data_IF_491691442791
#
_entry.id   IF_491691442791
#
_cell.length_a   1.000
_cell.length_b   1.000
_cell.length_c   1.000
_cell.angle_alpha   90.00
_cell.angle_beta   90.00
_cell.angle_gamma   90.00
#
_symmetry.space_group_name_H-M   'P 1'
#
loop_
_entity.id
_entity.type
_entity.pdbx_description
1 polymer ?
#
# COMPACT_ATOMS: atom_id res chain seq x y z
N UNK A 1 -30.14 -25.70 -15.52
CA UNK A 1 -29.62 -24.48 -14.47
C UNK A 1 -27.97 -24.57 -14.78
N UNK A 2 -27.41 -23.03 -14.75
CA UNK A 2 -26.27 -23.05 -15.27
C UNK A 2 -25.99 -22.64 -14.07
N UNK A 3 -24.58 -22.50 -13.59
CA UNK A 3 -23.70 -21.76 -12.57
C UNK A 3 -23.07 -20.44 -12.97
N UNK A 4 -23.83 -19.08 -12.12
CA UNK A 4 -22.99 -18.31 -12.45
C UNK A 4 -22.26 -17.96 -11.60
N UNK A 5 -21.10 -17.40 -11.81
CA UNK A 5 -19.97 -17.05 -10.71
C UNK A 5 -20.32 -15.76 -10.12
N UNK A 6 -20.37 -14.81 -9.62
CA UNK A 6 -20.37 -13.86 -9.17
C UNK A 6 -18.98 -13.46 -7.83
N UNK A 7 -17.98 -12.33 -8.79
CA UNK A 7 -17.06 -11.89 -7.56
C UNK A 7 -16.66 -10.45 -7.93
N UNK A 8 -16.91 -10.06 -6.09
CA UNK A 8 -16.92 -8.51 -6.43
C UNK A 8 -15.23 -7.63 -5.91
N UNK A 9 -15.01 -7.01 -6.53
CA UNK A 9 -13.75 -6.34 -5.89
C UNK A 9 -13.78 -4.53 -6.35
N UNK A 10 -12.03 -4.10 -5.41
CA UNK A 10 -12.23 -2.15 -5.96
C UNK A 10 -11.15 -2.87 -7.27
N UNK A 11 -10.14 -3.59 -7.21
CA UNK A 11 -9.50 -3.67 -8.52
C UNK A 11 -8.56 -2.95 -9.20
N UNK A 12 -7.92 -1.95 -8.19
CA UNK A 12 -7.16 -0.02 -8.21
C UNK A 12 -6.03 -0.25 -7.67
N UNK A 13 -5.04 -0.90 -8.09
CA UNK A 13 -5.12 -1.02 -9.39
C UNK A 13 -4.95 -2.29 -9.34
N UNK A 14 -5.38 -3.12 -10.79
CA UNK A 14 -5.28 -4.67 -11.30
C UNK A 14 -4.15 -4.98 -10.86
N UNK A 15 -3.79 -6.44 -10.41
CA UNK A 15 -2.57 -7.35 -9.88
C UNK A 15 -2.28 -8.60 -10.47
N UNK A 16 -1.53 -9.53 -10.26
CA UNK A 16 -1.42 -10.77 -10.97
C UNK A 16 -2.06 -11.42 -9.54
N UNK A 17 -2.63 -11.05 -8.01
CA UNK A 17 -3.74 -11.87 -6.99
C UNK A 17 -5.17 -11.66 -7.52
N UNK A 18 -5.01 -10.52 -8.09
CA UNK A 18 -6.42 -10.22 -8.94
C UNK A 18 -6.71 -11.66 -10.25
N UNK A 19 -5.78 -11.59 -11.10
CA UNK A 19 -5.66 -12.22 -12.51
C UNK A 19 -6.20 -14.04 -11.37
N UNK A 20 -5.28 -14.34 -10.74
CA UNK A 20 -5.51 -15.66 -10.02
C UNK A 20 -6.77 -15.55 -9.39
N UNK A 21 -7.17 -15.04 -8.59
CA UNK A 21 -8.31 -14.69 -8.14
C UNK A 21 -9.46 -15.09 -9.46
N UNK A 22 -9.66 -14.39 -10.15
CA UNK A 22 -10.65 -14.44 -11.38
C UNK A 22 -10.69 -15.68 -12.15
N UNK A 23 -9.22 -16.16 -12.43
CA UNK A 23 -9.06 -17.61 -12.83
C UNK A 23 -9.44 -18.96 -12.20
N UNK A 24 -9.60 -18.63 -10.55
CA UNK A 24 -10.18 -19.47 -9.84
C UNK A 24 -11.62 -19.39 -9.74
N UNK A 25 -12.36 -18.50 -9.69
CA UNK A 25 -13.56 -18.26 -9.56
C UNK A 25 -14.29 -18.64 -11.47
N UNK A 26 -13.71 -18.24 -12.38
CA UNK A 26 -14.44 -18.84 -13.77
C UNK A 26 -14.29 -20.14 -13.53
N UNK A 27 -13.55 -21.25 -12.56
CA UNK A 27 -13.12 -22.20 -12.51
C UNK A 27 -14.81 -23.37 -12.04
N UNK A 28 -15.37 -22.19 -11.04
CA UNK A 28 -16.07 -22.60 -10.46
C UNK A 28 -17.68 -22.89 -11.14
N UNK A 29 -18.36 -22.58 -12.34
CA UNK A 29 -18.99 -22.37 -13.14
C UNK A 29 -19.16 -22.22 -14.14
N UNK A 30 -20.08 -22.00 -15.30
CA UNK A 30 -20.13 -21.73 -16.59
C UNK A 30 -20.19 -20.25 -17.35
N UNK A 31 -20.30 -19.39 -16.32
CA UNK A 31 -20.00 -17.99 -16.37
C UNK A 31 -19.82 -17.17 -15.58
N UNK A 32 -18.97 -15.86 -15.33
CA UNK A 32 -17.86 -15.29 -14.29
C UNK A 32 -18.55 -13.82 -14.51
N UNK A 33 -19.32 -12.94 -13.63
CA UNK A 33 -19.54 -11.97 -13.60
C UNK A 33 -18.93 -11.26 -12.80
N UNK A 34 -17.99 -10.06 -12.93
CA UNK A 34 -17.51 -9.12 -12.19
C UNK A 34 -17.68 -7.98 -11.64
N UNK A 35 -18.57 -7.76 -10.30
CA UNK A 35 -18.72 -6.66 -10.06
C UNK A 35 -17.29 -5.95 -9.52
N UNK A 36 -17.73 -4.64 -10.18
CA UNK A 36 -16.52 -3.63 -9.67
C UNK A 36 -17.56 -2.75 -8.81
N UNK A 37 -16.23 -2.06 -7.49
CA UNK A 37 -16.94 -1.23 -6.49
C UNK A 37 -16.70 0.01 -7.34
N UNK A 38 -17.76 1.13 -6.35
CA UNK A 38 -17.55 2.09 -7.04
C UNK A 38 -16.49 2.82 -6.71
N UNK A 39 -15.97 4.01 -7.01
CA UNK A 39 -14.85 5.35 -7.11
C UNK A 39 -15.28 5.51 -5.64
N UNK A 40 -16.64 6.07 -5.19
CA UNK A 40 -17.13 6.45 -3.78
C UNK A 40 -16.63 5.13 -2.66
N UNK A 41 -16.65 3.73 -3.27
CA UNK A 41 -16.40 3.20 -2.00
C UNK A 41 -14.93 3.10 -1.66
N UNK A 42 -13.99 3.52 -2.80
CA UNK A 42 -12.46 3.25 -2.88
C UNK A 42 -11.80 4.44 -2.08
N UNK A 43 -12.83 5.86 -2.30
CA UNK A 43 -12.45 7.01 -1.94
C UNK A 43 -12.69 7.24 -0.01
N UNK A 44 -14.13 6.11 0.34
CA UNK A 44 -14.23 5.97 1.60
C UNK A 44 -13.21 4.99 2.21
N UNK A 45 -12.62 3.85 1.56
CA UNK A 45 -11.75 2.84 1.71
C UNK A 45 -10.43 3.23 1.68
N UNK A 46 -10.22 3.83 0.76
CA UNK A 46 -8.44 4.14 0.46
C UNK A 46 -8.25 5.79 0.51
N UNK A 47 -8.91 6.37 0.57
CA UNK A 47 -9.32 7.73 0.22
C UNK A 47 -9.15 8.41 -0.98
N UNK A 48 -9.09 8.09 -1.80
CA UNK A 48 -8.71 8.03 -3.31
C UNK A 48 -9.19 7.13 -3.92
N UNK A 49 -9.48 6.95 -5.32
CA UNK A 49 -9.02 5.78 -6.28
C UNK A 49 -8.25 6.36 -7.28
N UNK A 50 -7.11 5.52 -7.67
CA UNK A 50 -6.20 5.34 -8.64
C UNK A 50 -6.12 5.43 -10.01
N UNK A 51 -8.12 4.73 -10.27
CA UNK A 51 -8.11 4.33 -12.14
C UNK A 51 -10.00 4.62 -11.81
N UNK A 52 -10.41 5.71 -12.18
CA UNK A 52 -11.69 5.88 -11.96
C UNK A 52 -12.62 4.54 -12.80
N UNK A 53 -13.95 4.21 -12.50
CA UNK A 53 -14.46 3.40 -12.73
C UNK A 53 -14.34 2.34 -14.22
N UNK A 54 -14.63 3.47 -14.78
CA UNK A 54 -14.99 3.22 -16.29
C UNK A 54 -13.38 2.58 -17.15
N UNK A 55 -12.54 3.48 -16.48
CA UNK A 55 -10.82 2.67 -16.62
C UNK A 55 -11.06 1.16 -16.35
N UNK A 56 -11.40 0.68 -15.08
CA UNK A 56 -11.15 -0.52 -13.82
C UNK A 56 -12.11 -1.16 -14.98
N UNK A 57 -13.13 -1.37 -15.00
CA UNK A 57 -14.34 -1.81 -15.33
C UNK A 57 -14.18 -2.24 -17.18
N UNK A 58 -13.44 -1.39 -17.84
CA UNK A 58 -12.84 -1.56 -19.19
C UNK A 58 -11.39 -2.87 -19.35
N UNK A 59 -10.76 -2.43 -18.25
CA UNK A 59 -9.33 -3.43 -17.94
C UNK A 59 -10.43 -5.01 -17.76
N UNK A 60 -10.99 -4.90 -16.61
CA UNK A 60 -11.69 -5.90 -16.19
C UNK A 60 -12.74 -6.87 -17.35
N UNK A 61 -13.30 -6.32 -18.36
CA UNK A 61 -13.72 -6.84 -19.21
C UNK A 61 -13.04 -7.26 -20.12
N UNK A 62 -12.27 -6.81 -20.45
CA UNK A 62 -10.82 -7.85 -21.32
C UNK A 62 -10.66 -8.53 -21.00
N UNK A 63 -10.24 -8.74 -20.12
CA UNK A 63 -10.09 -10.44 -19.93
C UNK A 63 -10.54 -11.45 -19.96
N UNK A 64 -9.94 -12.67 -20.38
CA UNK A 64 -10.68 -13.76 -20.88
C UNK A 64 -11.49 -14.05 -20.22
N UNK A 65 -11.02 -14.36 -19.41
CA UNK A 65 -11.92 -15.25 -17.87
C UNK A 65 -13.30 -14.60 -17.40
N UNK A 66 -13.64 -13.46 -18.28
CA UNK A 66 -14.55 -12.45 -17.86
C UNK A 66 -15.92 -12.46 -18.61
N UNK A 67 -16.98 -12.72 -18.37
CA UNK A 67 -18.18 -13.18 -19.67
C UNK A 67 -18.90 -11.28 -19.33
N UNK A 68 -19.00 -10.91 -18.16
CA UNK A 68 -19.40 -9.65 -17.82
C UNK A 68 -18.98 -8.81 -16.47
N UNK A 69 -18.73 -7.48 -16.61
CA UNK A 69 -18.55 -6.46 -15.58
C UNK A 69 -19.99 -5.87 -15.23
N UNK A 70 -20.42 -5.64 -14.54
CA UNK A 70 -21.47 -4.62 -13.51
C UNK A 70 -20.67 -3.95 -12.28
N UNK A 71 -21.78 -2.56 -12.61
CA UNK A 71 -21.57 -1.87 -11.41
C UNK A 71 -22.82 -1.93 -10.62
N UNK A 72 -22.70 -1.70 -9.11
CA UNK A 72 -23.49 -2.15 -8.14
C UNK A 72 -23.79 -1.20 -6.94
N UNK A 73 -24.83 -0.51 -6.76
CA UNK A 73 -24.58 0.21 -5.15
C UNK A 73 -24.35 -0.55 -3.93
N UNK A 74 -22.86 0.09 -3.75
CA UNK A 74 -22.26 -0.22 -2.17
C UNK A 74 -21.87 0.86 -1.43
N UNK A 75 -23.00 1.55 -0.95
CA UNK A 75 -22.84 2.29 0.15
C UNK A 75 -23.04 2.10 1.18
N UNK A 76 -23.62 1.32 1.38
CA UNK A 76 -23.38 0.07 2.44
C UNK A 76 -22.41 -0.92 3.23
N UNK A 77 -21.43 -0.74 2.09
CA UNK A 77 -19.98 -1.87 2.19
C UNK A 77 -20.46 -3.27 2.01
N UNK A 78 -21.48 -3.22 1.29
CA UNK A 78 -21.70 -4.79 1.06
C UNK A 78 -21.99 -4.68 -0.44
N UNK A 79 -21.87 -6.35 -1.21
CA UNK A 79 -22.12 -6.78 -2.58
C UNK A 79 -23.16 -7.43 -2.12
N UNK A 80 -24.55 -7.18 -2.00
CA UNK A 80 -26.04 -7.08 -1.55
C UNK A 80 -26.68 -7.34 -3.32
N UNK A 81 -26.48 -5.79 -3.14
CA UNK A 81 -26.73 -5.37 -4.36
C UNK A 81 -26.37 -6.00 -6.02
N UNK A 82 -24.70 -6.38 -5.90
CA UNK A 82 -24.50 -7.01 -6.99
C UNK A 82 -25.02 -8.37 -7.36
N UNK A 83 -25.66 -9.22 -5.83
CA UNK A 83 -25.87 -10.42 -5.50
C UNK A 83 -27.31 -10.40 -6.37
N UNK A 84 -28.59 -9.36 -6.10
CA UNK A 84 -29.77 -8.80 -6.65
C UNK A 84 -29.47 -8.73 -8.16
N UNK A 85 -28.71 -7.77 -8.56
CA UNK A 85 -28.60 -7.81 -10.21
C UNK A 85 -28.17 -9.03 -10.70
N UNK A 86 -27.44 -9.81 -10.43
CA UNK A 86 -27.04 -11.21 -10.77
C UNK A 86 -28.53 -11.78 -10.89
N UNK A 87 -29.01 -12.20 -9.89
CA UNK A 87 -30.39 -12.98 -9.62
C UNK A 87 -31.47 -12.29 -10.49
N UNK A 88 -31.80 -10.91 -11.07
CA UNK A 88 -32.45 -10.56 -11.77
C UNK A 88 -32.56 -10.91 -13.03
N UNK A 89 -30.94 -10.76 -13.62
CA UNK A 89 -30.43 -11.52 -15.02
C UNK A 89 -30.79 -12.92 -15.04
N UNK A 90 -30.45 -13.64 -14.00
CA UNK A 90 -30.08 -15.30 -14.19
C UNK A 90 -31.53 -15.63 -12.89
N UNK A 91 -32.10 -15.72 -12.78
CA UNK A 91 -33.60 -15.73 -12.31
C UNK A 91 -34.09 -17.19 -11.60
N UNK A 92 -33.46 -18.12 -12.80
CA UNK A 92 -33.56 -19.58 -12.41
C UNK A 92 -31.95 -20.24 -12.59
N UNK A 93 -31.07 -19.41 -12.38
CA UNK A 93 -29.47 -20.26 -12.34
C UNK A 93 -28.92 -20.46 -10.89
N UNK A 94 -28.18 -21.24 -10.63
CA UNK A 94 -27.57 -21.12 -9.64
C UNK A 94 -26.58 -19.70 -9.18
N UNK A 95 -26.26 -19.31 -8.41
CA UNK A 95 -25.50 -18.30 -8.50
C UNK A 95 -24.69 -18.58 -7.63
N UNK A 96 -22.99 -18.73 -7.34
CA UNK A 96 -21.79 -18.97 -6.78
C UNK A 96 -21.51 -17.27 -6.30
N UNK A 97 -21.63 -17.22 -5.08
CA UNK A 97 -20.95 -15.67 -4.98
C UNK A 97 -19.26 -15.85 -4.20
N UNK A 98 -18.56 -16.26 -4.89
CA UNK A 98 -17.20 -16.46 -4.50
C UNK A 98 -15.98 -15.44 -4.11
N UNK A 99 -16.02 -15.73 -2.99
CA UNK A 99 -14.85 -15.02 -1.90
C UNK A 99 -13.66 -15.49 -1.62
N UNK A 100 -12.41 -14.58 -2.27
CA UNK A 100 -10.78 -14.39 -1.95
C UNK A 100 -10.44 -13.99 -0.89
N UNK A 101 -9.28 -14.20 -0.73
CA UNK A 101 -8.40 -13.51 0.51
C UNK A 101 -8.66 -13.83 1.69
N UNK A 102 -9.06 -12.77 2.82
CA UNK A 102 -9.36 -13.06 4.39
C UNK A 102 -10.74 -13.11 4.44
N UNK A 103 -11.42 -12.93 3.76
CA UNK A 103 -13.06 -13.23 3.59
C UNK A 103 -13.48 -14.31 4.05
N UNK A 104 -14.53 -14.56 5.47
CA UNK A 104 -15.14 -15.83 5.85
C UNK A 104 -16.35 -15.56 5.97
N UNK A 105 -17.29 -16.36 6.70
CA UNK A 105 -18.48 -16.49 7.00
C UNK A 105 -18.80 -15.50 8.02
N UNK A 106 -18.00 -15.61 8.89
CA UNK A 106 -18.24 -14.59 9.81
C UNK A 106 -18.05 -13.09 9.48
N UNK A 107 -17.72 -12.67 8.60
CA UNK A 107 -17.01 -11.68 8.20
C UNK A 107 -17.58 -10.41 6.75
N UNK A 108 -18.55 -11.50 6.27
CA UNK A 108 -19.04 -10.48 5.16
C UNK A 108 -20.76 -10.52 5.29
N UNK A 109 -21.25 -8.99 5.48
CA UNK A 109 -22.88 -9.03 4.97
C UNK A 109 -23.79 -9.57 4.86
N UNK A 110 -23.18 -9.95 3.59
CA UNK A 110 -23.43 -10.65 2.05
C UNK A 110 -24.71 -12.15 2.81
N UNK A 111 -24.27 -12.57 3.89
CA UNK A 111 -24.45 -13.98 4.23
C UNK A 111 -26.30 -13.86 4.61
N UNK A 112 -26.81 -12.85 4.96
CA UNK A 112 -27.74 -12.83 5.46
C UNK A 112 -28.98 -13.44 4.00
N UNK A 113 -28.53 -13.36 2.57
CA UNK A 113 -28.86 -13.44 1.80
C UNK A 113 -29.54 -14.82 1.84
N UNK A 114 -28.93 -15.68 2.29
CA UNK A 114 -29.16 -17.20 2.06
C UNK A 114 -30.50 -17.64 2.27
N UNK A 115 -31.24 -16.52 3.48
CA UNK A 115 -32.29 -16.99 3.87
C UNK A 115 -33.14 -16.50 2.90
N UNK A 116 -33.17 -15.45 2.40
CA UNK A 116 -33.67 -14.78 0.92
C UNK A 116 -33.66 -15.19 -0.49
N UNK A 117 -32.36 -16.04 -0.73
CA UNK A 117 -32.64 -16.31 -2.05
C UNK A 117 -32.61 -17.54 -2.46
N UNK A 118 -32.95 -18.36 -2.65
CA UNK A 118 -32.49 -19.84 -3.48
C UNK A 118 -31.88 -19.44 -4.53
N UNK A 119 -30.81 -20.59 -4.23
CA UNK A 119 -29.50 -21.43 -5.53
C UNK A 119 -28.78 -20.03 -5.43
N UNK A 120 -28.56 -19.64 -4.08
CA UNK A 120 -27.40 -18.90 -4.08
C UNK A 120 -26.61 -20.02 -2.89
N UNK A 121 -25.00 -19.71 -2.96
CA UNK A 121 -24.42 -20.36 -2.87
C UNK A 121 -22.92 -19.67 -2.32
N UNK A 122 -22.15 -19.57 -1.58
CA UNK A 122 -21.03 -19.29 -0.61
C UNK A 122 -19.85 -20.15 -0.89
N UNK A 123 -19.16 -19.67 -1.71
CA UNK A 123 -17.49 -20.34 -1.99
C UNK A 123 -16.06 -19.10 -1.20
N UNK A 124 -15.43 -19.26 -0.32
CA UNK A 124 -14.26 -19.26 -0.11
C UNK A 124 -13.22 -19.51 0.27
N UNK A 125 -12.21 -18.71 0.11
CA UNK A 125 -10.86 -19.33 -0.40
C UNK A 125 -10.24 -19.18 -1.68
N UNK A 126 -11.01 -18.75 -2.62
CA UNK A 126 -11.09 -18.61 -4.06
C UNK A 126 -9.64 -17.62 -4.31
N UNK A 127 -8.79 -18.59 -4.71
CA UNK A 127 -7.43 -17.91 -5.40
C UNK A 127 -6.42 -18.38 -4.56
N UNK A 128 -6.64 -18.82 -3.22
CA UNK A 128 -5.69 -19.35 -2.12
C UNK A 128 -5.40 -18.18 -1.20
N UNK A 129 -4.77 -18.49 0.14
CA UNK A 129 -5.12 -17.72 0.90
C UNK A 129 -3.79 -17.09 1.04
N UNK A 130 -2.81 -17.22 0.42
CA UNK A 130 -1.30 -16.18 0.29
C UNK A 130 -2.08 -15.10 -0.48
N UNK A 131 -1.56 -13.69 0.64
CA UNK A 131 -2.21 -12.58 -0.11
C UNK A 131 -0.30 -11.86 -0.97
N UNK A 132 -0.58 -12.78 -2.01
CA UNK A 132 0.60 -12.51 -2.74
C UNK A 132 0.82 -11.16 -3.36
N UNK A 133 0.33 -10.28 -3.29
CA UNK A 133 -0.16 -8.97 -3.23
C UNK A 133 -1.06 -7.58 -3.14
N UNK A 134 -0.95 -6.47 -2.95
CA UNK A 134 -1.73 -5.84 -2.95
C UNK A 134 -1.78 -4.20 -3.45
N UNK A 135 -2.92 -4.25 -3.92
CA UNK A 135 -2.85 -2.92 -4.72
C UNK A 135 -2.79 -1.89 -4.00
N UNK A 136 -3.08 -1.67 -2.49
CA UNK A 136 -2.20 -0.61 -1.75
C UNK A 136 -0.38 -0.88 -1.56
N UNK A 137 -0.27 -1.61 -1.77
CA UNK A 137 1.72 -2.24 -1.50
C UNK A 137 2.23 -1.21 -2.58
N UNK A 138 1.48 -2.02 -3.62
CA UNK A 138 1.74 -1.30 -4.85
C UNK A 138 1.90 -0.15 -5.31
N UNK A 139 0.74 0.95 -4.92
CA UNK A 139 0.70 2.45 -5.08
C UNK A 139 1.82 2.71 -3.75
N UNK A 140 1.81 1.97 -2.65
CA UNK A 140 2.49 3.01 -1.81
C UNK A 140 3.82 2.90 -2.33
N UNK A 141 4.66 1.90 -2.68
CA UNK A 141 6.05 1.24 -3.72
C UNK A 141 6.24 2.79 -4.88
N UNK A 142 5.15 2.82 -5.70
CA UNK A 142 4.99 3.64 -6.72
C UNK A 142 4.92 5.39 -6.25
N UNK A 143 4.26 5.47 -4.97
CA UNK A 143 4.54 7.17 -5.08
C UNK A 143 5.82 7.50 -4.21
N UNK A 144 6.46 6.37 -3.76
CA UNK A 144 7.52 7.09 -2.53
C UNK A 144 8.31 5.64 -2.37
N UNK A 145 9.02 5.67 -3.83
CA UNK A 145 9.82 3.97 -4.02
C UNK A 145 11.01 3.90 -3.23
N UNK A 146 11.31 2.67 -2.74
CA UNK A 146 12.65 2.98 -1.89
C UNK A 146 14.01 2.84 -3.04
N UNK A 147 14.63 3.63 -2.03
CA UNK A 147 16.23 4.04 -2.48
C UNK A 147 17.05 3.33 -1.66
N UNK A 148 17.68 2.11 -2.22
CA UNK A 148 18.20 1.09 -1.79
C UNK A 148 19.43 1.44 -1.22
N UNK A 149 20.58 0.97 0.02
CA UNK A 149 21.78 1.86 0.38
C UNK A 149 22.05 0.76 1.18
N UNK A 150 23.90 0.54 1.95
CA UNK A 150 24.61 -0.58 2.10
C UNK A 150 24.04 -0.15 3.48
N UNK A 151 23.65 1.02 4.32
CA UNK A 151 22.82 0.84 5.57
C UNK A 151 20.97 0.56 5.87
N UNK A 152 20.41 0.08 4.59
CA UNK A 152 18.96 0.03 4.43
C UNK A 152 18.46 1.08 3.03
N UNK A 153 17.98 1.34 3.51
CA UNK A 153 16.76 2.39 2.37
C UNK A 153 16.59 3.67 2.95
N UNK A 154 15.97 4.43 2.10
CA UNK A 154 15.14 5.44 2.42
C UNK A 154 14.08 5.55 1.65
N UNK A 155 13.09 6.25 1.62
CA UNK A 155 12.06 6.84 0.62
C UNK A 155 11.91 8.39 0.70
N UNK A 156 11.49 9.17 -0.73
CA UNK A 156 11.15 10.47 -0.67
C UNK A 156 9.73 10.35 -0.50
N UNK A 157 9.23 11.04 0.24
CA UNK A 157 8.04 11.62 1.11
C UNK A 157 7.12 12.85 -0.14
N UNK A 158 8.20 13.40 0.03
CA UNK A 158 7.51 15.47 -0.43
C UNK A 158 9.14 15.47 -0.68
N UNK A 159 8.83 16.89 -1.92
CA UNK A 159 10.09 17.15 -2.49
C UNK A 159 9.40 18.39 -3.26
N UNK A 160 10.00 19.37 -3.05
CA UNK A 160 9.74 21.09 -3.69
C UNK A 160 10.79 21.88 -3.65
N UNK A 161 10.92 23.19 -4.18
CA UNK A 161 12.30 23.89 -3.90
C UNK A 161 12.39 24.40 -2.75
N UNK A 162 14.05 24.27 -2.76
CA UNK A 162 14.53 24.56 -1.05
C UNK A 162 14.18 23.36 0.43
N UNK A 163 13.09 22.33 -0.26
CA UNK A 163 12.58 21.30 0.70
C UNK A 163 12.29 19.97 0.26
N UNK A 164 13.24 19.00 1.01
CA UNK A 164 12.32 17.70 0.67
C UNK A 164 12.71 16.87 1.52
N UNK A 165 11.19 16.03 2.02
CA UNK A 165 11.46 15.29 3.46
C UNK A 165 11.47 13.58 2.97
N UNK A 166 12.34 12.90 3.85
CA UNK A 166 12.74 11.60 3.71
C UNK A 166 12.03 10.78 4.96
N UNK A 167 11.70 9.46 4.25
CA UNK A 167 11.41 8.06 5.44
C UNK A 167 13.10 7.90 5.16
N UNK A 168 14.13 7.60 6.50
CA UNK A 168 14.84 6.89 6.64
C UNK A 168 15.09 5.10 7.05
N UNK A 169 14.95 4.35 6.90
CA UNK A 169 15.16 2.73 7.38
C UNK A 169 16.70 2.30 7.60
N UNK A 170 17.28 2.40 8.74
CA UNK A 170 18.62 2.00 9.11
C UNK A 170 18.57 1.06 9.97
N UNK A 171 19.00 -0.55 8.89
CA UNK A 171 19.26 -1.70 9.61
C UNK A 171 19.74 -1.66 10.80
N UNK A 172 20.05 -2.81 11.32
CA UNK A 172 20.61 -3.39 13.18
C UNK A 172 21.53 -3.46 12.87
N UNK A 173 22.90 -2.65 13.42
CA UNK A 173 23.99 -2.50 13.36
C UNK A 173 24.80 -1.75 12.12
N UNK A 174 23.95 -1.00 11.63
CA UNK A 174 24.42 -0.47 10.72
C UNK A 174 24.30 1.27 10.96
N UNK A 175 25.66 2.01 9.73
CA UNK A 175 25.25 3.51 9.92
C UNK A 175 25.32 3.96 8.48
N UNK A 176 25.04 5.35 8.45
CA UNK A 176 25.09 6.01 7.36
C UNK A 176 26.55 6.63 7.26
N UNK A 177 27.23 7.20 6.31
CA UNK A 177 28.35 7.90 6.73
C UNK A 177 28.73 9.02 7.38
N UNK A 178 30.01 9.33 7.70
CA UNK A 178 30.14 10.72 8.13
C UNK A 178 29.82 11.57 7.40
N UNK A 179 28.90 12.61 7.26
CA UNK A 179 28.88 13.68 6.59
C UNK A 179 28.38 15.07 6.83
N UNK A 180 28.78 15.90 6.02
CA UNK A 180 28.14 17.09 6.05
C UNK A 180 27.41 17.90 4.68
N UNK A 181 26.71 18.92 5.11
CA UNK A 181 26.15 19.78 3.66
C UNK A 181 26.68 21.29 3.85
N UNK A 182 26.42 21.99 2.57
CA UNK A 182 27.10 23.15 2.45
C UNK A 182 25.82 24.22 1.92
N UNK A 183 24.52 23.77 1.75
CA UNK A 183 23.23 24.39 1.13
C UNK A 183 22.47 24.35 2.14
N UNK A 184 22.48 23.23 2.90
CA UNK A 184 21.09 22.55 3.62
C UNK A 184 21.12 22.65 4.85
N UNK A 185 20.30 22.72 6.10
CA UNK A 185 19.93 22.01 7.21
C UNK A 185 19.01 21.01 7.40
N UNK A 186 19.14 19.56 8.33
CA UNK A 186 18.37 19.15 8.40
C UNK A 186 17.80 18.57 9.65
N UNK A 187 16.31 18.53 9.97
CA UNK A 187 15.66 17.63 10.92
C UNK A 187 15.28 16.62 10.80
N UNK A 188 15.57 16.21 12.11
CA UNK A 188 15.21 14.41 12.27
C UNK A 188 14.50 14.83 13.16
N UNK A 189 13.39 13.07 12.68
CA UNK A 189 12.72 12.96 14.26
C UNK A 189 12.82 11.49 14.15
N UNK A 190 12.65 10.63 14.85
CA UNK A 190 12.77 8.93 15.56
C UNK A 190 11.27 8.74 15.77
N UNK A 191 11.22 7.92 14.05
CA UNK A 191 9.70 7.57 14.22
C UNK A 191 9.44 6.33 14.86
N UNK A 192 10.22 4.98 15.12
CA UNK A 192 10.31 4.07 15.17
C UNK A 192 12.47 3.19 15.68
N UNK A 193 12.31 2.75 16.70
CA UNK A 193 13.62 2.56 17.22
C UNK A 193 13.71 3.23 18.10
N UNK A 194 15.52 3.27 18.25
CA UNK A 194 16.62 4.43 18.67
C UNK A 194 17.95 4.80 17.28
N UNK A 195 18.15 5.83 18.10
CA UNK A 195 19.87 6.43 16.91
C UNK A 195 20.60 6.77 18.36
N UNK A 196 21.13 6.34 17.13
CA UNK A 196 23.24 7.25 17.71
C UNK A 196 23.68 8.14 16.93
N UNK A 197 23.69 9.41 17.70
CA UNK A 197 23.79 10.78 16.85
C UNK A 197 25.56 10.77 16.59
N UNK A 198 26.69 10.19 16.20
CA UNK A 198 27.76 11.27 16.25
C UNK A 198 28.33 12.58 15.50
N UNK A 199 28.40 13.67 16.09
CA UNK A 199 28.32 14.68 15.44
C UNK A 199 29.80 15.26 15.72
N UNK A 200 30.48 16.43 14.90
CA UNK A 200 31.50 17.77 15.14
C UNK A 200 30.91 19.05 14.70
N UNK A 201 31.79 19.83 15.51
CA UNK A 201 31.71 21.17 14.97
C UNK A 201 31.86 21.43 13.11
N UNK A 202 31.58 22.34 12.40
CA UNK A 202 32.52 22.57 10.94
C UNK A 202 33.93 22.73 11.67
N UNK A 203 34.00 23.30 12.01
CA UNK A 203 35.91 23.19 12.82
C UNK A 203 36.31 21.81 13.38
N UNK A 204 35.74 20.43 13.33
CA UNK A 204 35.94 19.23 13.11
C UNK A 204 36.12 19.01 14.84
N UNK A 205 35.73 19.88 15.54
CA UNK A 205 35.90 19.47 17.23
C UNK A 205 34.68 18.28 17.32
N UNK A 206 35.19 17.33 18.02
CA UNK A 206 33.92 16.24 18.24
C UNK A 206 32.72 16.80 19.71
N UNK A 207 31.73 16.41 19.13
CA UNK A 207 30.74 16.52 19.86
C UNK A 207 30.61 15.45 20.64
N UNK A 208 30.07 15.38 22.22
CA UNK A 208 29.32 13.56 22.54
C UNK A 208 28.45 13.35 22.09
N UNK A 209 28.92 12.00 21.36
CA UNK A 209 27.24 11.00 21.02
C UNK A 209 25.57 11.32 21.64
N UNK A 210 25.05 11.91 20.82
CA UNK A 210 23.35 12.18 21.58
C UNK A 210 22.89 10.42 20.94
N UNK A 211 22.22 9.87 21.96
CA UNK A 211 21.16 8.85 21.68
C UNK A 211 19.77 9.81 21.76
N UNK A 212 19.05 9.17 20.97
CA UNK A 212 17.92 10.00 20.27
C UNK A 212 16.61 8.52 20.46
N UNK A 213 15.90 8.42 21.39
CA UNK A 213 15.08 7.59 21.32
C UNK A 213 13.28 8.01 20.18
N UNK A 214 12.79 7.19 20.07
CA UNK A 214 11.22 7.57 19.83
C UNK A 214 10.63 8.91 19.89
N UNK A 215 10.63 9.72 19.11
CA UNK A 215 9.58 10.58 18.90
C UNK A 215 10.61 11.80 19.55
N UNK A 216 11.91 11.35 19.52
CA UNK A 216 12.89 12.66 19.89
C UNK A 216 13.17 13.24 18.48
N UNK A 217 13.96 14.42 18.53
CA UNK A 217 14.32 15.17 17.52
C UNK A 217 15.81 15.40 17.41
N UNK A 218 15.95 15.90 16.68
CA UNK A 218 17.20 16.65 16.06
C UNK A 218 17.80 17.67 15.36
N UNK A 219 18.07 18.78 15.46
CA UNK A 219 18.40 19.68 14.25
C UNK A 219 19.91 19.32 14.33
N UNK A 220 20.25 19.14 12.60
CA UNK A 220 21.42 19.60 11.93
C UNK A 220 21.93 20.65 11.31
N UNK A 221 22.44 21.76 11.45
CA UNK A 221 22.70 22.60 10.80
C UNK A 221 24.10 22.69 9.95
N UNK A 222 23.68 23.38 9.14
CA UNK A 222 24.89 23.60 7.80
C UNK A 222 26.40 23.77 8.26
N UNK A 223 26.88 22.43 7.34
CA UNK A 223 27.98 22.49 7.74
C UNK A 223 28.52 21.72 8.96
N UNK A 224 27.94 21.35 9.88
CA UNK A 224 27.37 20.40 11.26
C UNK A 224 28.36 18.72 10.30
N UNK A 225 29.32 18.43 10.74
CA UNK A 225 29.30 16.92 10.27
C UNK A 225 28.65 15.70 11.55
N UNK A 226 27.78 15.10 10.77
CA UNK A 226 27.21 13.82 11.28
C UNK A 226 26.73 12.58 11.03
N UNK A 227 26.61 11.96 12.00
CA UNK A 227 26.55 10.66 11.19
C UNK A 227 25.18 10.01 12.07
N UNK A 228 24.44 9.13 11.40
CA UNK A 228 23.83 8.15 11.68
C UNK A 228 23.57 7.15 12.48
N UNK A 229 23.47 6.46 13.57
CA UNK A 229 24.05 5.03 13.66
C UNK A 229 23.08 4.37 14.21
N UNK A 230 22.66 3.16 13.82
CA UNK A 230 21.71 2.00 14.42
C UNK A 230 22.56 1.10 15.40
N UNK A 231 23.08 0.98 16.56
CA UNK A 231 23.92 -0.12 16.63
C UNK A 231 23.10 -0.95 17.62
N UNK A 232 21.67 -0.87 17.61
CA UNK A 232 20.73 -1.54 18.04
C UNK A 232 20.59 -2.97 16.90
N UNK A 233 19.32 -3.86 17.69
CA UNK A 233 18.86 -5.42 17.21
C UNK A 233 17.64 -5.28 16.33
N UNK A 234 17.33 -3.92 16.24
CA UNK A 234 16.05 -3.56 15.88
C UNK A 234 16.07 -2.52 14.37
N UNK A 235 15.58 -2.55 13.46
CA UNK A 235 15.43 -1.24 12.70
C UNK A 235 14.75 0.28 13.18
N UNK A 236 15.83 0.94 12.63
CA UNK A 236 15.69 2.08 13.03
C UNK A 236 14.59 2.86 12.19
N UNK A 237 13.77 3.56 12.06
CA UNK A 237 13.37 4.69 10.89
C UNK A 237 13.28 6.51 11.88
N UNK A 238 14.06 7.12 10.83
CA UNK A 238 13.68 8.33 10.71
C UNK A 238 12.88 9.22 9.78
N UNK A 239 12.25 10.41 10.28
CA UNK A 239 11.83 11.62 9.59
C UNK A 239 12.77 12.52 9.20
N UNK A 240 13.23 13.00 7.71
CA UNK A 240 14.27 13.94 7.58
C UNK A 240 13.82 14.84 7.01
N UNK A 241 13.80 16.10 7.62
CA UNK A 241 13.41 17.33 6.91
C UNK A 241 14.62 18.08 6.54
N UNK A 242 15.09 17.81 4.92
CA UNK A 242 15.62 18.76 4.38
C UNK A 242 15.48 19.95 4.00
N UNK A 243 16.45 21.46 4.27
CA UNK A 243 15.44 22.42 4.08
C UNK A 243 16.58 23.48 3.85
N UNK A 244 17.17 24.43 2.81
CA UNK A 244 18.01 25.06 2.80
C UNK A 244 17.94 25.80 1.24
N UNK A 245 18.94 26.50 0.38
CA UNK A 245 19.10 26.77 -0.98
C UNK A 245 18.87 25.57 -1.91
N UNK A 246 19.46 24.22 -1.91
CA UNK A 246 19.54 23.45 -2.45
C UNK A 246 19.14 21.92 -1.52
N UNK A 247 18.57 20.93 -1.63
CA UNK A 247 18.50 19.55 -1.23
C UNK A 247 18.81 18.30 -1.86
N UNK A 248 20.28 18.48 -2.94
CA UNK A 248 20.63 17.15 -3.28
C UNK A 248 21.71 16.76 -2.95
N UNK A 249 21.93 15.09 -3.50
CA UNK A 249 22.50 14.57 -3.29
C UNK A 249 24.36 14.98 -3.32
N UNK A 250 24.36 15.96 -4.16
CA UNK A 250 25.75 16.88 -4.72
C UNK A 250 26.50 17.49 -3.82
N UNK A 251 24.72 17.88 -2.73
CA UNK A 251 25.99 18.72 -1.59
C UNK A 251 26.62 18.16 -0.16
N UNK A 252 26.71 16.81 -0.57
CA UNK A 252 26.68 15.93 0.38
C UNK A 252 28.39 15.77 0.56
N UNK A 253 29.24 15.95 1.23
CA UNK A 253 30.63 16.23 1.80
C UNK A 253 30.74 14.54 2.61
N UNK A 254 31.82 13.48 2.25
CA UNK A 254 31.48 12.51 3.38
C UNK A 254 33.44 12.16 3.91
N UNK A 255 33.55 11.44 4.90
CA UNK A 255 34.28 11.28 5.13
C UNK A 255 34.18 9.74 5.71
#
# INVERSE_FOLDING_TARGET
>A
MKRIVLITGGFDPLHSGHIAYIKAAKELGDSLIVGVNSDDWLRRKKGQEFMPWEERATIIAALRDVDRVINFDDIDNSAKDAIRKVRAIHPQDQIIFANGGDRTKENIPEMDLLEEMLHLEFVFGVGGEDKKNSSSWILQEWKAPKTERQWGYYRVLHEVPGMKVKELTVEPGKSLSMQKHQLRSEYWIVSEGQAVVNRATPLDYKLPPATLDKHNQLHVVKQEWHQLTNPFDHPLKIVEIQYGEQCVEEDIERR
#
